data_IF_468896351227
#
_entry.id   IF_468896351227
#
_cell.length_a   1.000
_cell.length_b   1.000
_cell.length_c   1.000
_cell.angle_alpha   90.00
_cell.angle_beta   90.00
_cell.angle_gamma   90.00
#
_symmetry.space_group_name_H-M   'P 1'
#
loop_
_entity.id
_entity.type
_entity.pdbx_description
1 polymer ?
#
# COMPACT_ATOMS: atom_id res chain seq x y z
N UNK A 1 12.69 -21.71 2.41
CA UNK A 1 11.84 -22.10 1.36
C UNK A 1 13.14 -22.85 0.03
N UNK A 2 12.57 -24.08 -0.51
CA UNK A 2 12.93 -24.37 -1.55
C UNK A 2 13.20 -23.24 -3.03
N UNK A 3 14.50 -23.65 -3.51
CA UNK A 3 14.75 -22.61 -4.70
C UNK A 3 14.59 -23.79 -6.12
N UNK A 4 13.28 -24.63 -6.65
CA UNK A 4 12.15 -23.90 -6.89
C UNK A 4 11.44 -24.27 -5.72
N UNK A 5 10.24 -23.75 -5.61
CA UNK A 5 9.27 -23.95 -5.00
C UNK A 5 8.06 -24.50 -5.68
N UNK A 6 7.83 -25.89 -5.09
CA UNK A 6 6.96 -26.46 -5.30
C UNK A 6 4.99 -26.86 -5.07
N UNK A 7 4.88 -26.06 -4.19
CA UNK A 7 4.28 -25.89 -3.23
C UNK A 7 4.30 -25.03 -2.26
N UNK A 8 3.02 -24.09 -1.20
CA UNK A 8 3.62 -23.70 -0.75
C UNK A 8 3.50 -23.99 1.01
N UNK A 9 3.53 -25.84 1.17
CA UNK A 9 3.47 -26.67 2.14
C UNK A 9 5.10 -26.83 2.33
N UNK A 10 5.71 -26.40 1.31
CA UNK A 10 7.51 -26.51 1.50
C UNK A 10 8.10 -25.49 1.95
N UNK A 11 7.28 -24.57 2.28
CA UNK A 11 7.66 -22.99 2.31
C UNK A 11 7.70 -22.98 4.08
N UNK A 12 8.34 -22.53 4.72
CA UNK A 12 8.47 -22.69 6.49
C UNK A 12 8.70 -21.08 7.03
N UNK A 13 7.17 -21.12 7.63
CA UNK A 13 7.20 -19.83 8.27
C UNK A 13 7.62 -19.63 9.47
N UNK A 14 9.20 -18.67 9.61
CA UNK A 14 9.73 -18.22 10.46
C UNK A 14 9.43 -17.23 11.83
N UNK A 15 7.86 -16.51 11.50
CA UNK A 15 7.50 -15.57 12.15
C UNK A 15 7.40 -15.31 13.40
N UNK A 16 7.02 -16.77 14.28
CA UNK A 16 7.02 -16.92 15.57
C UNK A 16 8.66 -16.60 16.23
N UNK A 17 9.83 -16.59 15.60
CA UNK A 17 11.29 -16.10 15.95
C UNK A 17 11.18 -14.55 15.17
N UNK A 18 10.70 -13.63 15.17
CA UNK A 18 10.82 -12.72 14.94
C UNK A 18 11.22 -11.68 16.31
N UNK A 19 10.54 -12.00 17.43
CA UNK A 19 9.92 -11.52 18.73
C UNK A 19 11.20 -12.19 19.34
N UNK A 20 12.19 -12.98 19.29
CA UNK A 20 13.43 -12.94 19.57
C UNK A 20 14.54 -12.49 19.18
N UNK A 21 14.44 -11.49 18.27
CA UNK A 21 15.23 -10.95 17.63
C UNK A 21 16.22 -11.34 17.44
N UNK A 22 16.05 -13.27 17.45
CA UNK A 22 17.18 -13.61 16.18
C UNK A 22 16.45 -15.03 15.45
N UNK A 23 16.92 -15.24 14.32
CA UNK A 23 16.17 -16.40 13.41
C UNK A 23 17.02 -17.36 13.09
N UNK A 24 17.23 -18.53 13.92
CA UNK A 24 17.64 -19.96 13.66
C UNK A 24 17.09 -20.77 12.78
N UNK A 25 17.95 -20.92 11.47
CA UNK A 25 17.12 -22.21 11.04
C UNK A 25 18.82 -23.04 10.43
N UNK A 26 18.10 -24.27 10.56
CA UNK A 26 18.96 -25.58 10.25
C UNK A 26 18.78 -25.79 8.21
N UNK A 27 19.24 -25.25 7.75
CA UNK A 27 19.57 -25.36 5.84
C UNK A 27 20.46 -27.14 5.48
N UNK A 28 19.06 -28.02 4.84
CA UNK A 28 19.72 -28.90 4.65
C UNK A 28 20.36 -28.45 3.10
N UNK A 29 21.17 -29.52 2.28
CA UNK A 29 21.93 -29.31 1.55
C UNK A 29 21.07 -29.16 0.21
N UNK A 30 21.21 -28.19 -0.47
CA UNK A 30 20.24 -27.43 -1.76
C UNK A 30 20.39 -25.92 -2.14
N UNK A 31 19.59 -25.44 -3.45
CA UNK A 31 19.13 -24.21 -3.42
C UNK A 31 17.93 -23.87 -2.27
N UNK A 32 18.11 -22.51 -1.59
CA UNK A 32 17.20 -21.85 -0.58
C UNK A 32 16.80 -20.65 -1.02
N UNK A 33 15.87 -19.61 -0.96
CA UNK A 33 15.75 -18.57 -1.02
C UNK A 33 14.98 -18.29 0.72
N UNK A 34 15.14 -16.96 1.39
CA UNK A 34 14.67 -16.68 2.56
C UNK A 34 14.59 -15.47 2.34
N UNK A 35 12.82 -14.90 2.68
CA UNK A 35 12.28 -14.07 2.41
C UNK A 35 12.36 -13.17 3.58
N UNK A 36 12.03 -11.80 3.84
CA UNK A 36 11.88 -11.02 5.00
C UNK A 36 10.85 -10.11 4.45
N UNK A 37 9.63 -9.90 5.51
CA UNK A 37 9.02 -8.76 4.73
C UNK A 37 9.37 -7.66 6.02
N UNK A 38 9.14 -6.56 5.45
CA UNK A 38 9.61 -5.59 6.37
C UNK A 38 8.15 -4.37 6.15
N UNK A 39 7.93 -3.63 7.18
CA UNK A 39 6.77 -2.28 6.66
C UNK A 39 7.20 -1.34 7.08
N UNK A 40 7.67 -0.42 6.35
CA UNK A 40 8.09 0.60 6.28
C UNK A 40 7.29 1.96 6.07
N UNK A 41 6.78 2.67 7.44
CA UNK A 41 6.13 4.18 7.66
C UNK A 41 7.27 5.16 6.94
N UNK A 42 6.42 6.17 6.34
CA UNK A 42 7.43 7.91 5.98
C UNK A 42 8.48 7.18 5.00
N UNK A 43 8.33 6.05 4.56
CA UNK A 43 9.32 5.84 3.01
C UNK A 43 9.55 6.80 2.30
N UNK A 44 8.32 7.56 2.00
CA UNK A 44 7.79 8.55 0.92
C UNK A 44 7.74 10.10 1.15
N UNK A 45 8.35 11.64 1.07
CA UNK A 45 8.03 12.80 1.26
C UNK A 45 7.40 12.92 0.17
N UNK A 46 6.69 14.53 0.21
CA UNK A 46 5.93 14.95 -0.73
C UNK A 46 7.34 15.94 -1.57
N UNK A 47 7.45 15.30 -2.80
CA UNK A 47 8.49 16.01 -3.46
C UNK A 47 8.82 17.22 -3.84
N UNK A 48 7.65 17.92 -3.99
CA UNK A 48 7.61 19.90 -3.76
C UNK A 48 7.04 20.45 -3.37
N UNK A 49 7.02 20.07 -1.63
CA UNK A 49 6.49 20.81 -0.76
C UNK A 49 6.96 22.14 -0.47
N UNK A 50 6.02 23.03 -0.47
CA UNK A 50 6.08 24.23 0.05
C UNK A 50 6.49 24.75 1.06
N UNK A 51 7.19 25.79 1.62
CA UNK A 51 7.53 25.67 3.10
C UNK A 51 6.32 25.44 4.32
N UNK A 52 6.32 24.63 5.14
CA UNK A 52 5.38 24.01 5.51
C UNK A 52 4.86 22.69 5.37
N UNK A 53 4.85 22.56 4.27
CA UNK A 53 3.95 21.31 3.38
C UNK A 53 4.86 20.57 3.25
N UNK A 54 6.33 20.32 3.61
CA UNK A 54 7.03 19.10 3.93
C UNK A 54 6.41 18.22 4.51
N UNK A 55 6.70 16.93 4.15
CA UNK A 55 6.56 15.82 5.42
C UNK A 55 5.81 14.77 4.87
N UNK A 56 5.89 13.34 5.39
CA UNK A 56 5.68 12.23 5.10
C UNK A 56 4.15 12.13 4.00
N UNK A 57 4.27 11.41 2.48
CA UNK A 57 3.04 11.49 1.70
C UNK A 57 2.01 11.07 2.94
N UNK A 58 0.65 11.65 2.30
CA UNK A 58 -0.77 10.82 2.75
C UNK A 58 -0.79 9.52 2.88
N UNK A 59 -1.59 8.79 3.76
CA UNK A 59 -1.76 7.43 3.15
C UNK A 59 -3.21 7.33 2.72
N UNK A 60 -2.96 7.27 2.10
CA UNK A 60 -4.32 7.42 0.77
C UNK A 60 -5.16 5.83 0.95
N UNK A 61 -4.85 5.29 1.35
CA UNK A 61 -5.73 3.81 2.06
C UNK A 61 -6.23 3.84 3.41
N UNK A 62 -5.93 4.91 3.97
CA UNK A 62 -6.72 5.09 5.37
C UNK A 62 -7.59 6.65 5.28
N UNK A 63 -9.10 6.48 5.24
CA UNK A 63 -9.91 7.17 5.16
C UNK A 63 -10.19 8.25 6.08
N UNK A 64 -9.68 7.90 7.81
CA UNK A 64 -9.62 8.71 8.63
C UNK A 64 -8.57 9.96 8.34
N UNK A 65 -7.52 9.29 8.08
CA UNK A 65 -6.04 10.05 7.57
C UNK A 65 -6.42 10.87 6.11
N UNK A 66 -6.90 10.75 5.07
CA UNK A 66 -7.57 11.61 4.32
C UNK A 66 -8.30 12.38 4.50
N UNK A 67 -9.55 12.15 5.56
CA UNK A 67 -10.22 12.99 5.83
C UNK A 67 -9.51 13.82 6.65
N UNK A 68 -8.93 13.53 7.91
CA UNK A 68 -8.20 14.87 8.62
C UNK A 68 -7.50 15.43 8.00
N UNK A 69 -6.16 15.33 7.09
CA UNK A 69 -5.61 16.36 6.11
C UNK A 69 -6.66 16.44 5.12
N UNK A 70 -7.76 17.15 4.60
CA UNK A 70 -8.59 18.11 3.82
C UNK A 70 -9.26 18.67 4.51
N UNK A 71 -9.80 18.28 6.31
CA UNK A 71 -10.11 19.63 6.76
C UNK A 71 -9.38 20.50 7.63
N UNK A 72 -7.74 19.93 7.73
CA UNK A 72 -6.89 20.55 8.50
C UNK A 72 -6.66 21.73 7.08
N UNK A 73 -6.37 21.53 6.07
CA UNK A 73 -6.09 22.30 4.95
C UNK A 73 -7.21 23.07 4.79
N UNK A 74 -8.54 22.77 4.58
CA UNK A 74 -9.86 23.70 4.96
C UNK A 74 -9.79 24.84 5.69
N UNK A 75 -9.61 23.72 7.51
CA UNK A 75 -9.59 24.75 8.53
C UNK A 75 -8.56 25.96 8.30
N UNK A 76 -7.62 26.04 7.99
CA UNK A 76 -6.38 26.63 7.86
C UNK A 76 -7.10 27.76 6.79
N UNK A 77 -7.08 27.75 5.66
CA UNK A 77 -7.88 28.60 4.32
C UNK A 77 -9.21 29.21 5.09
N UNK A 78 -10.11 28.66 5.89
CA UNK A 78 -11.43 29.19 6.13
C UNK A 78 -11.57 30.17 7.34
N UNK A 79 -10.12 30.07 8.04
CA UNK A 79 -10.01 30.84 9.38
C UNK A 79 -9.03 32.59 8.66
N UNK A 80 -9.13 32.40 7.45
CA UNK A 80 -8.29 33.68 6.85
C UNK A 80 -9.46 33.89 6.20
N UNK A 81 -10.33 33.03 5.15
CA UNK A 81 -11.11 34.20 4.18
C UNK A 81 -12.71 33.64 4.41
N UNK A 82 -13.12 33.47 5.79
CA UNK A 82 -14.56 32.47 5.90
C UNK A 82 -14.84 31.15 4.78
N UNK A 83 -16.02 30.70 4.68
CA UNK A 83 -16.06 29.22 3.96
C UNK A 83 -15.51 29.64 2.87
N UNK A 84 -15.04 27.90 2.12
CA UNK A 84 -14.41 27.86 1.02
C UNK A 84 -15.22 28.57 -0.23
N UNK A 85 -16.46 28.38 -0.24
CA UNK A 85 -17.04 28.90 -1.35
C UNK A 85 -17.85 30.14 -0.93
N UNK A 86 -18.02 31.36 -1.65
CA UNK A 86 -17.80 31.53 -2.85
C UNK A 86 -16.57 31.78 -3.56
N UNK A 87 -15.05 31.89 -2.16
CA UNK A 87 -13.79 32.30 -2.94
C UNK A 87 -12.88 31.53 -3.71
N UNK A 88 -13.41 30.34 -3.60
CA UNK A 88 -12.11 29.16 -4.00
C UNK A 88 -13.37 28.24 -4.73
N UNK A 89 -13.40 28.12 -5.58
CA UNK A 89 -14.26 27.28 -6.94
C UNK A 89 -13.91 25.39 -6.84
N UNK A 90 -12.84 25.57 -6.99
CA UNK A 90 -12.13 24.19 -6.76
C UNK A 90 -11.29 23.57 -5.97
N UNK A 91 -10.70 22.13 -5.88
CA UNK A 91 -9.90 21.66 -6.15
C UNK A 91 -9.48 20.33 -6.54
N UNK A 92 -8.23 20.12 -7.12
CA UNK A 92 -7.88 18.62 -7.99
C UNK A 92 -6.59 18.13 -6.99
N UNK A 93 -6.77 16.66 -7.17
CA UNK A 93 -5.59 16.12 -7.04
C UNK A 93 -4.57 15.66 -8.25
N UNK A 94 -3.76 16.24 -8.41
CA UNK A 94 -2.48 15.81 -9.62
C UNK A 94 -2.22 14.71 -9.62
N UNK A 95 -1.78 14.24 -10.83
CA UNK A 95 -1.16 12.95 -11.13
C UNK A 95 -0.40 11.92 -9.43
N UNK A 96 -0.54 10.90 -9.49
CA UNK A 96 -0.60 10.30 -7.75
C UNK A 96 1.00 9.76 -7.83
N UNK A 97 2.18 10.19 -7.62
CA UNK A 97 3.24 9.29 -7.56
C UNK A 97 3.25 8.73 -6.14
N UNK A 98 2.87 7.05 -5.63
CA UNK A 98 3.01 6.41 -4.65
C UNK A 98 3.94 5.74 -3.69
N UNK A 99 5.02 5.89 -4.73
CA UNK A 99 6.27 5.15 -4.91
C UNK A 99 6.53 3.93 -3.89
N UNK A 100 5.38 3.17 -4.43
CA UNK A 100 5.24 1.60 -3.90
C UNK A 100 4.57 1.54 -2.49
N UNK A 101 3.98 2.46 -2.12
CA UNK A 101 2.79 2.63 -1.09
C UNK A 101 1.87 1.39 -1.46
N UNK A 102 2.09 0.68 -0.61
CA UNK A 102 0.85 -1.08 -1.00
C UNK A 102 0.31 -1.82 0.54
N UNK A 103 0.56 -0.97 1.25
CA UNK A 103 0.10 -1.06 2.84
C UNK A 103 -0.78 -0.57 3.82
N UNK A 104 -1.98 -0.71 4.34
CA UNK A 104 -2.28 0.07 5.23
C UNK A 104 -2.51 -0.94 6.43
N UNK A 105 -2.61 -0.58 8.15
CA UNK A 105 -3.19 -0.87 8.92
C UNK A 105 -4.22 -2.23 8.77
N UNK A 106 -5.08 -2.20 8.19
CA UNK A 106 -6.12 -2.88 8.34
C UNK A 106 -6.45 -3.17 6.84
N UNK A 107 -5.21 -3.98 5.77
CA UNK A 107 -5.04 -4.25 4.64
C UNK A 107 -5.49 -5.57 4.53
N UNK A 108 -5.09 -6.48 5.37
CA UNK A 108 -5.50 -7.99 6.00
C UNK A 108 -7.13 -8.39 6.13
N UNK A 109 -7.46 -7.61 6.81
CA UNK A 109 -8.97 -7.91 7.25
C UNK A 109 -9.71 -6.72 6.03
N UNK A 110 -9.13 -5.65 4.87
CA UNK A 110 -10.30 -6.16 4.16
C UNK A 110 -9.99 -6.95 2.43
N UNK A 111 -8.87 -7.20 2.71
CA UNK A 111 -8.49 -8.13 1.76
C UNK A 111 -9.11 -9.59 1.97
N UNK A 112 -9.39 -10.13 3.12
CA UNK A 112 -9.64 -11.56 3.67
C UNK A 112 -11.56 -11.14 3.31
N UNK A 113 -11.89 -9.89 3.64
CA UNK A 113 -13.30 -9.64 3.87
C UNK A 113 -13.62 -9.30 2.31
N UNK A 114 -13.20 -9.20 1.21
CA UNK A 114 -12.82 -8.85 -0.16
C UNK A 114 -13.17 -10.09 -1.03
N UNK A 115 -11.79 -11.14 -0.85
CA UNK A 115 -11.58 -11.60 -1.75
C UNK A 115 -11.89 -13.35 -0.74
N UNK A 116 -12.20 -13.28 0.34
CA UNK A 116 -12.39 -14.69 1.10
C UNK A 116 -11.41 -15.52 1.53
N UNK A 117 -10.05 -15.09 1.38
CA UNK A 117 -8.90 -15.50 1.85
C UNK A 117 -8.23 -15.14 2.15
N UNK A 118 -6.67 -15.49 3.30
CA UNK A 118 -5.68 -14.71 4.16
C UNK A 118 -4.59 -14.57 3.09
N UNK A 119 -4.01 -13.39 2.33
CA UNK A 119 -2.86 -13.03 1.70
C UNK A 119 -2.01 -13.10 2.58
N UNK A 120 -2.10 -12.58 3.98
CA UNK A 120 -0.58 -12.92 4.54
C UNK A 120 0.60 -13.87 4.44
N UNK A 121 0.04 -15.02 4.26
CA UNK A 121 1.04 -16.31 3.73
C UNK A 121 1.62 -16.30 2.72
N UNK A 122 1.02 -15.73 1.77
CA UNK A 122 1.63 -14.97 0.24
C UNK A 122 2.75 -14.19 -0.27
N UNK A 123 2.22 -13.23 0.94
CA UNK A 123 2.74 -11.83 0.43
C UNK A 123 4.36 -11.95 0.14
N UNK A 124 5.57 -12.69 0.60
CA UNK A 124 6.87 -12.88 -0.16
C UNK A 124 6.57 -13.31 -1.78
N UNK A 125 5.83 -13.94 -1.86
CA UNK A 125 5.63 -14.03 -3.60
C UNK A 125 4.68 -13.23 -4.44
N UNK A 126 3.41 -12.32 -3.87
CA UNK A 126 2.40 -11.51 -4.29
C UNK A 126 3.50 -10.23 -4.59
N UNK A 127 3.96 -10.13 -3.36
CA UNK A 127 4.75 -8.27 -3.68
C UNK A 127 6.20 -8.17 -4.93
N UNK A 128 6.27 -7.21 -5.47
CA UNK A 128 7.46 -6.99 -6.05
C UNK A 128 8.48 -6.01 -5.74
N UNK A 129 9.65 -6.46 -5.74
CA UNK A 129 10.57 -5.08 -5.52
C UNK A 129 10.59 -3.87 -6.08
N UNK A 130 9.54 -2.96 -5.82
CA UNK A 130 9.41 -1.49 -5.92
C UNK A 130 10.56 -0.35 -5.90
N UNK A 131 11.06 0.16 -6.88
CA UNK A 131 12.17 1.19 -7.28
C UNK A 131 11.86 2.86 -7.17
N UNK A 132 12.32 3.33 -8.03
CA UNK A 132 12.16 5.05 -7.77
C UNK A 132 10.45 5.40 -8.39
N UNK A 133 9.43 6.23 -8.09
CA UNK A 133 8.01 6.15 -9.05
C UNK A 133 7.11 5.18 -9.16
N UNK A 134 7.39 4.03 -8.44
CA UNK A 134 6.53 2.43 -8.43
C UNK A 134 7.03 1.83 -9.56
N UNK A 135 7.93 1.88 -9.94
CA UNK A 135 8.58 1.36 -10.94
C UNK A 135 8.78 -0.30 -10.35
N UNK A 136 8.93 -1.50 -11.03
CA UNK A 136 8.94 -2.62 -10.93
C UNK A 136 10.85 -3.05 -11.31
N UNK A 137 11.88 -3.31 -10.18
CA UNK A 137 13.01 -2.77 -10.17
C UNK A 137 13.48 -4.59 -10.99
N UNK A 138 12.98 -5.64 -10.56
CA UNK A 138 13.48 -6.83 -11.01
C UNK A 138 11.98 -7.81 -10.58
N UNK A 139 11.16 -8.17 -12.09
CA UNK A 139 10.46 -9.31 -11.73
C UNK A 139 10.47 -10.32 -11.88
N UNK A 140 11.78 -10.74 -11.95
CA UNK A 140 12.23 -12.22 -11.45
C UNK A 140 12.71 -12.31 -9.90
N UNK A 141 12.18 -11.47 -9.20
CA UNK A 141 12.42 -11.26 -7.72
C UNK A 141 12.14 -12.77 -6.91
N UNK A 142 10.74 -12.89 -7.18
CA UNK A 142 10.78 -14.62 -6.41
C UNK A 142 11.75 -15.30 -7.40
N UNK A 143 11.49 -16.34 -5.79
CA UNK A 143 12.25 -17.54 -6.52
C UNK A 143 11.62 -18.28 -7.46
N UNK A 144 12.31 -19.37 -8.01
CA UNK A 144 11.97 -20.38 -9.38
C UNK A 144 10.48 -21.11 -8.41
N UNK A 145 8.80 -21.10 -9.20
CA UNK A 145 7.90 -21.65 -8.46
C UNK A 145 7.64 -22.39 -9.53
N UNK A 146 7.12 -23.53 -9.26
CA UNK A 146 6.32 -24.58 -10.14
C UNK A 146 5.39 -23.89 -11.35
N UNK A 147 4.97 -24.44 -12.16
CA UNK A 147 4.10 -23.27 -13.55
C UNK A 147 2.89 -23.14 -12.53
N UNK A 148 1.77 -24.19 -11.51
CA UNK A 148 1.09 -24.35 -10.74
C UNK A 148 1.29 -22.89 -9.39
N UNK A 149 2.41 -22.93 -8.70
CA UNK A 149 2.66 -21.72 -8.35
C UNK A 149 2.27 -20.50 -8.80
N UNK A 150 3.00 -20.49 -10.05
CA UNK A 150 3.84 -19.00 -10.66
C UNK A 150 1.55 -18.85 -11.43
N UNK A 151 0.61 -19.77 -11.79
CA UNK A 151 -0.80 -19.00 -11.76
C UNK A 151 -1.15 -18.63 -10.45
N UNK A 152 -1.16 -19.48 -9.80
CA UNK A 152 -1.73 -19.37 -8.91
C UNK A 152 -1.43 -17.48 -7.76
N UNK A 153 -0.21 -17.09 -8.03
CA UNK A 153 0.54 -16.27 -6.89
C UNK A 153 -0.29 -15.06 -8.28
N UNK A 154 0.08 -14.97 -9.75
CA UNK A 154 -0.41 -14.21 -10.37
C UNK A 154 -1.66 -14.00 -10.24
N UNK A 155 -3.05 -14.87 -9.98
CA UNK A 155 -4.46 -14.15 -9.58
C UNK A 155 -3.90 -13.82 -8.39
N UNK A 156 -3.40 -14.04 -7.53
CA UNK A 156 -3.15 -13.15 -6.06
C UNK A 156 -2.29 -12.25 -6.21
N UNK A 157 -1.94 -11.53 -7.19
CA UNK A 157 -1.33 -10.79 -7.06
C UNK A 157 -2.50 -9.43 -7.91
N UNK A 158 -3.39 -10.23 -8.64
CA UNK A 158 -4.52 -9.45 -9.18
C UNK A 158 -5.21 -8.94 -8.34
N UNK A 159 -5.73 -10.31 -7.31
CA UNK A 159 -6.36 -9.61 -5.99
C UNK A 159 -5.57 -8.36 -5.35
N UNK A 160 -4.41 -8.37 -4.86
CA UNK A 160 -4.15 -7.46 -4.06
C UNK A 160 -3.95 -6.57 -5.08
N UNK A 161 -3.77 -6.44 -6.31
CA UNK A 161 -3.70 -4.48 -6.88
C UNK A 161 -5.38 -4.06 -6.88
N UNK A 162 -6.11 -5.21 -7.40
CA UNK A 162 -8.01 -4.82 -7.39
C UNK A 162 -8.14 -4.56 -5.83
N UNK A 163 -7.74 -4.83 -4.43
CA UNK A 163 -8.15 -4.77 -3.58
C UNK A 163 -7.47 -3.16 -3.18
N UNK A 164 -6.22 -2.67 -3.82
CA UNK A 164 -5.83 -1.93 -3.39
C UNK A 164 -6.48 -0.57 -3.81
N UNK A 165 -6.99 -0.83 -5.38
CA UNK A 165 -7.53 0.07 -6.31
C UNK A 165 -8.95 0.63 -5.29
N UNK A 166 -9.67 -0.37 -5.01
CA UNK A 166 -11.09 -0.27 -3.73
C UNK A 166 -10.49 0.79 -3.55
N UNK A 167 -9.75 0.14 -2.24
CA UNK A 167 -9.66 1.25 -0.85
C UNK A 167 -8.83 2.20 -1.56
N UNK A 168 -8.17 2.69 -2.53
CA UNK A 168 -8.02 3.87 -3.03
C UNK A 168 -9.24 4.91 -3.60
N UNK A 169 -10.21 4.39 -4.00
CA UNK A 169 -11.26 4.05 -4.30
C UNK A 169 -12.18 5.35 -3.50
N UNK A 170 -12.57 4.61 -2.52
CA UNK A 170 -13.40 4.23 -1.41
C UNK A 170 -12.82 5.36 -0.55
N UNK A 171 -11.51 5.29 -0.24
CA UNK A 171 -10.94 5.78 1.06
C UNK A 171 -9.97 7.48 0.70
N UNK A 172 -9.81 7.50 -0.68
CA UNK A 172 -9.41 8.53 -1.37
C UNK A 172 -10.09 9.52 -2.01
N UNK A 173 -10.06 8.60 -3.41
CA UNK A 173 -11.42 9.25 -4.31
C UNK A 173 -12.38 9.83 -3.88
N UNK A 174 -13.42 9.06 -2.95
CA UNK A 174 -14.78 9.40 -2.82
C UNK A 174 -14.44 10.39 -1.63
N UNK A 175 -13.94 10.30 -1.01
CA UNK A 175 -13.74 11.38 0.14
C UNK A 175 -13.50 12.43 -0.23
N UNK A 176 -12.46 12.46 -1.12
CA UNK A 176 -11.56 14.17 -1.66
C UNK A 176 -12.98 14.76 -2.35
N UNK A 177 -14.02 13.90 -3.39
CA UNK A 177 -15.64 14.26 -3.95
C UNK A 177 -16.07 14.87 -2.83
N UNK A 178 -16.45 14.03 -1.61
CA UNK A 178 -17.88 14.45 -0.77
C UNK A 178 -17.02 15.57 0.06
N UNK A 179 -15.73 15.65 0.58
CA UNK A 179 -15.11 16.76 1.30
C UNK A 179 -15.50 17.90 0.30
N UNK A 180 -15.62 18.31 -1.17
CA UNK A 180 -15.36 19.11 -1.57
C UNK A 180 -16.91 19.33 -2.10
N UNK A 181 -18.55 18.52 -1.83
CA UNK A 181 -18.98 19.23 -1.97
C UNK A 181 -20.18 19.38 -0.49
N UNK A 182 -19.07 18.95 0.64
CA UNK A 182 -19.51 19.58 1.82
C UNK A 182 -19.17 20.85 1.88
N UNK A 183 -18.45 21.45 1.31
CA UNK A 183 -17.77 22.73 0.99
C UNK A 183 -18.21 23.56 -0.02
N UNK A 184 -18.76 22.94 -1.03
CA UNK A 184 -19.71 23.63 -1.71
C UNK A 184 -18.42 24.23 -2.87
N UNK A 185 -17.91 23.68 -3.10
CA UNK A 185 -16.88 23.75 -4.24
C UNK A 185 -16.43 21.98 -5.17
N UNK A 186 -16.27 22.87 -6.45
CA UNK A 186 -15.94 21.09 -7.28
C UNK A 186 -14.84 20.74 -7.59
N UNK A 187 -15.03 19.22 -6.89
CA UNK A 187 -14.17 18.25 -7.49
C UNK A 187 -13.35 18.42 -8.63
N UNK A 188 -12.02 18.66 -9.48
CA UNK A 188 -11.66 18.55 -10.21
C UNK A 188 -10.53 17.60 -11.03
#
# INVERSE_FOLDING_TARGET
MPDPLIKMDDAIDLSDQIKTGTIHINIPRGRFAVYGLVKIEGFMKVIQGTPGGRGPVLNHYDKKAVKRFLDKMSDAIQDKIGPLSPYVRSFFADSLETEGANWTSDMRSEFKARRGYDIYPYLPFVLLKIGGMGNTLDPKYPAEMSPEMVEMTNRMRYDFELTKAELHRERFVHVFAEWCKENKIKSR
#
